data_IF_470394571605
#
_entry.id   IF_470394571605
#
_cell.length_a   1.000
_cell.length_b   1.000
_cell.length_c   1.000
_cell.angle_alpha   90.00
_cell.angle_beta   90.00
_cell.angle_gamma   90.00
#
_symmetry.space_group_name_H-M   'P 1'
#
loop_
_entity.id
_entity.type
_entity.pdbx_description
1 polymer ?
#
# COMPACT_ATOMS: atom_id res chain seq x y z
N UNK A 1 12.26 4.55 -6.08
CA UNK A 1 12.87 4.92 -4.91
C UNK A 1 12.67 3.89 -3.83
N UNK A 2 11.19 3.39 -3.10
CA UNK A 2 11.57 2.59 -2.34
C UNK A 2 12.13 1.21 -2.17
N UNK A 3 12.15 1.18 -3.26
CA UNK A 3 12.73 -0.49 -3.69
C UNK A 3 14.50 -0.20 -3.81
N UNK A 4 15.01 0.62 -4.04
CA UNK A 4 16.31 0.50 -4.06
C UNK A 4 17.12 2.06 -3.00
N UNK A 5 16.75 3.41 -3.17
CA UNK A 5 17.74 4.05 -2.40
C UNK A 5 17.34 4.07 -1.05
N UNK A 6 15.97 4.52 -0.99
CA UNK A 6 15.07 4.50 0.44
C UNK A 6 15.01 3.25 1.15
N UNK A 7 15.84 2.18 0.86
CA UNK A 7 15.71 1.05 1.58
C UNK A 7 17.49 0.21 2.00
N UNK A 8 18.26 1.69 1.37
CA UNK A 8 19.46 1.04 1.41
C UNK A 8 19.92 2.41 2.84
N UNK A 9 20.64 1.31 3.77
CA UNK A 9 20.74 1.50 5.55
C UNK A 9 22.05 2.70 5.19
N UNK A 10 22.78 3.02 4.36
CA UNK A 10 23.47 4.21 4.36
C UNK A 10 22.79 5.71 4.16
N UNK A 11 21.53 5.17 3.05
CA UNK A 11 20.83 7.02 2.18
C UNK A 11 19.83 6.78 3.83
N UNK A 12 19.22 5.62 4.36
CA UNK A 12 18.39 5.98 5.41
C UNK A 12 19.20 6.14 6.79
N UNK A 13 20.40 6.13 7.12
CA UNK A 13 21.31 6.47 8.10
C UNK A 13 21.57 8.30 7.71
N UNK A 14 21.82 8.77 6.51
CA UNK A 14 22.00 10.36 6.24
C UNK A 14 20.63 10.69 6.74
N UNK A 15 19.63 10.36 5.72
CA UNK A 15 18.26 10.86 6.12
C UNK A 15 17.92 10.88 7.73
N UNK A 16 17.79 9.83 8.58
CA UNK A 16 17.85 10.11 10.09
C UNK A 16 18.87 11.05 10.52
N UNK A 17 19.68 10.91 10.25
CA UNK A 17 20.82 11.84 11.05
C UNK A 17 21.13 13.53 10.12
N UNK A 18 20.57 13.94 9.46
CA UNK A 18 21.14 15.49 8.85
C UNK A 18 19.75 15.80 8.10
N UNK A 19 18.67 14.78 7.76
CA UNK A 19 17.79 15.66 6.87
C UNK A 19 16.00 14.84 7.42
N UNK A 20 15.18 16.09 6.78
CA UNK A 20 13.58 15.73 7.68
C UNK A 20 13.20 15.13 6.34
N UNK A 21 13.19 13.68 5.87
CA UNK A 21 12.31 13.87 4.98
C UNK A 21 10.84 13.79 4.92
N UNK A 22 9.99 14.35 3.61
CA UNK A 22 8.77 14.51 3.83
C UNK A 22 8.55 13.90 2.34
N UNK A 23 7.18 13.62 2.33
CA UNK A 23 6.29 12.54 1.25
C UNK A 23 5.21 13.23 0.69
N UNK A 24 5.56 14.06 -0.35
CA UNK A 24 4.39 14.80 -0.94
C UNK A 24 4.09 14.05 -1.87
N UNK A 25 2.56 13.77 -2.37
CA UNK A 25 1.93 12.64 -3.47
C UNK A 25 0.97 14.07 -3.99
N UNK A 26 1.31 13.95 -5.51
CA UNK A 26 1.01 15.09 -6.50
C UNK A 26 -0.77 14.98 -6.53
N UNK A 27 -1.26 14.00 -6.26
CA UNK A 27 -2.50 13.71 -6.02
C UNK A 27 -3.19 14.22 -4.79
N UNK A 28 -2.70 14.60 -3.78
CA UNK A 28 -2.93 15.37 -2.92
C UNK A 28 -2.61 16.65 -2.53
N UNK A 29 -1.60 17.09 -3.17
CA UNK A 29 -1.11 17.97 -3.13
C UNK A 29 -1.84 19.09 -4.34
N UNK A 30 -2.47 18.88 -5.74
CA UNK A 30 -2.67 19.40 -6.32
C UNK A 30 -4.28 20.28 -6.79
N UNK A 31 -4.42 21.14 -7.38
CA UNK A 31 -6.00 21.73 -7.19
C UNK A 31 -6.71 19.82 -7.47
N UNK A 32 -7.68 20.58 -6.43
CA UNK A 32 -8.80 19.82 -5.84
C UNK A 32 -8.39 18.55 -5.14
N UNK A 33 -7.03 17.89 -4.66
CA UNK A 33 -6.43 17.31 -4.07
C UNK A 33 -6.95 17.66 -2.41
N UNK A 34 -6.87 16.99 -1.83
CA UNK A 34 -7.05 16.41 -0.21
C UNK A 34 -6.23 17.48 0.83
N UNK A 35 -5.21 18.04 0.37
CA UNK A 35 -4.09 18.74 1.28
C UNK A 35 -4.92 19.89 1.93
N UNK A 36 -4.88 20.49 2.75
CA UNK A 36 -4.73 22.11 3.23
C UNK A 36 -4.40 23.31 2.50
N UNK A 37 -5.21 24.41 1.87
CA UNK A 37 -4.61 25.18 0.63
C UNK A 37 -3.30 25.85 0.92
N UNK A 38 -3.53 25.90 2.30
CA UNK A 38 -1.36 26.69 2.82
C UNK A 38 -0.46 25.29 2.56
N UNK A 39 -0.74 24.20 2.84
CA UNK A 39 0.03 23.15 2.14
C UNK A 39 -0.01 22.51 0.85
N UNK A 40 -0.89 23.07 0.36
CA UNK A 40 -0.75 22.95 -1.22
C UNK A 40 0.23 24.44 -1.85
N UNK A 41 0.01 25.38 -1.17
CA UNK A 41 0.86 26.73 -1.93
C UNK A 41 2.28 26.26 -1.66
N UNK A 42 2.67 25.66 -0.59
CA UNK A 42 4.48 25.42 -0.21
C UNK A 42 4.51 24.20 -0.82
N UNK A 43 3.55 23.52 -1.32
CA UNK A 43 4.81 22.73 -2.70
C UNK A 43 4.46 23.04 -3.78
N UNK A 44 3.46 23.74 -4.45
CA UNK A 44 3.57 24.77 -5.35
C UNK A 44 5.11 26.31 -5.49
N UNK A 45 5.15 26.54 -4.32
CA UNK A 45 6.37 27.82 -4.17
C UNK A 45 7.57 27.05 -4.16
N UNK A 46 7.54 25.78 -3.53
CA UNK A 46 9.29 24.75 -3.85
C UNK A 46 8.91 24.40 -5.53
N UNK A 47 8.53 24.25 -6.28
CA UNK A 47 8.89 23.57 -7.24
C UNK A 47 8.93 24.61 -8.24
N UNK A 48 8.30 26.00 -7.92
CA UNK A 48 8.08 27.47 -8.74
C UNK A 48 9.77 27.85 -8.13
N UNK A 49 10.27 27.80 -7.05
CA UNK A 49 11.76 28.27 -6.64
C UNK A 49 12.64 27.43 -7.48
N UNK A 50 12.78 26.02 -7.32
CA UNK A 50 13.26 25.05 -7.70
C UNK A 50 14.01 25.36 -9.56
N UNK A 51 12.46 25.92 -9.68
CA UNK A 51 12.60 26.42 -11.64
C UNK A 51 13.53 27.48 -11.57
N UNK A 52 13.12 28.37 -11.06
CA UNK A 52 13.46 30.13 -11.23
C UNK A 52 14.79 29.77 -10.69
N UNK A 53 15.32 28.93 -9.82
CA UNK A 53 17.20 28.56 -9.54
C UNK A 53 17.72 27.87 -10.55
N UNK A 54 16.85 27.67 -11.31
CA UNK A 54 17.09 26.19 -12.87
C UNK A 54 17.77 25.05 -12.41
N UNK A 55 17.10 24.96 -11.28
CA UNK A 55 17.53 23.59 -10.56
C UNK A 55 16.41 22.01 -11.31
N UNK A 56 16.56 20.55 -11.22
CA UNK A 56 15.80 19.96 -11.76
C UNK A 56 14.48 20.02 -11.52
N UNK A 57 13.43 20.31 -12.04
CA UNK A 57 11.82 20.34 -11.62
C UNK A 57 11.24 19.50 -12.31
N UNK A 58 9.84 19.09 -11.64
CA UNK A 58 9.12 18.32 -12.35
C UNK A 58 7.87 17.53 -11.26
N UNK A 59 7.19 16.35 -11.64
CA UNK A 59 6.58 15.82 -11.14
C UNK A 59 6.43 14.97 -10.29
N UNK A 60 7.58 14.39 -10.88
CA UNK A 60 8.26 13.32 -9.69
C UNK A 60 9.82 13.40 -9.10
N UNK A 61 10.06 14.54 -8.56
CA UNK A 61 11.39 15.04 -8.22
C UNK A 61 11.46 14.71 -6.37
N UNK A 62 13.18 14.49 -6.32
CA UNK A 62 13.74 14.75 -5.19
C UNK A 62 13.72 16.26 -4.81
N UNK A 63 13.42 16.86 -3.84
CA UNK A 63 14.05 18.62 -3.88
C UNK A 63 14.60 18.45 -1.89
N UNK A 64 15.91 19.20 -2.08
CA UNK A 64 16.31 19.62 -1.00
C UNK A 64 16.06 20.89 -0.49
N UNK A 65 15.66 21.57 0.11
CA UNK A 65 15.60 22.60 1.08
C UNK A 65 16.50 22.76 2.15
N UNK A 66 16.78 24.25 2.49
CA UNK A 66 17.43 25.27 3.60
C UNK A 66 16.92 24.79 4.73
N UNK A 67 17.23 24.84 5.89
CA UNK A 67 16.35 25.39 7.13
C UNK A 67 15.56 26.48 6.91
N UNK A 68 15.46 27.63 6.35
CA UNK A 68 14.71 28.68 5.99
C UNK A 68 13.78 27.84 4.76
N UNK A 69 13.19 26.80 4.73
CA UNK A 69 12.60 26.25 3.07
C UNK A 69 13.07 26.83 1.93
N UNK A 70 14.03 27.26 1.53
CA UNK A 70 14.29 27.38 -0.03
C UNK A 70 15.11 26.19 -0.78
N UNK A 71 15.19 26.01 -2.01
CA UNK A 71 15.44 25.08 -2.72
C UNK A 71 16.55 25.17 -3.09
N UNK A 72 17.81 24.07 -2.51
CA UNK A 72 19.23 24.62 -3.15
C UNK A 72 19.92 23.32 -3.35
N UNK A 73 19.15 22.20 -3.52
CA UNK A 73 19.90 21.17 -5.02
C UNK A 73 18.13 20.06 -5.15
N UNK A 74 18.35 19.37 -6.08
CA UNK A 74 17.38 18.62 -6.65
C UNK A 74 17.39 17.87 -7.19
N UNK A 75 17.13 16.13 -7.69
CA UNK A 75 17.36 14.99 -8.55
C UNK A 75 15.53 14.86 -9.18
N UNK A 76 15.95 14.50 -10.59
CA UNK A 76 14.77 13.82 -11.24
C UNK A 76 14.79 12.30 -10.90
N UNK A 77 13.57 11.78 -10.45
CA UNK A 77 13.35 10.54 -9.60
C UNK A 77 14.11 9.53 -10.68
N UNK A 78 14.23 9.17 -11.62
CA UNK A 78 15.07 8.16 -12.13
C UNK A 78 16.41 8.62 -11.88
N UNK A 79 17.23 9.80 -11.98
CA UNK A 79 18.38 9.86 -11.43
C UNK A 79 18.65 9.29 -9.68
N UNK A 80 17.79 10.08 -9.23
CA UNK A 80 17.81 9.53 -7.29
C UNK A 80 17.24 8.52 -7.05
N UNK A 81 16.82 7.51 -8.15
CA UNK A 81 16.93 6.04 -8.01
C UNK A 81 17.69 5.51 -8.19
N UNK A 82 18.54 6.05 -8.67
CA UNK A 82 20.62 5.37 -8.28
C UNK A 82 21.12 5.54 -7.23
N UNK A 83 21.17 4.35 -6.28
CA UNK A 83 21.83 4.94 -4.58
C UNK A 83 22.80 5.56 -5.15
N UNK A 84 23.52 5.58 -5.27
CA UNK A 84 25.27 6.31 -5.89
C UNK A 84 24.78 8.07 -5.76
N UNK A 85 23.72 8.15 -7.04
CA UNK A 85 23.36 9.84 -6.98
C UNK A 85 23.07 10.51 -6.19
N UNK A 86 21.58 9.26 -5.51
CA UNK A 86 21.37 10.29 -4.12
C UNK A 86 22.11 9.98 -2.81
N UNK A 87 23.25 9.42 -2.80
CA UNK A 87 24.40 9.52 -1.47
C UNK A 87 24.78 10.71 -2.27
N UNK A 88 25.37 10.69 -2.86
CA UNK A 88 25.86 11.95 -3.75
C UNK A 88 25.43 13.40 -3.40
N UNK A 89 23.67 13.42 -3.45
CA UNK A 89 23.60 14.68 -3.29
C UNK A 89 23.17 14.48 -1.67
N UNK A 90 22.95 13.96 -0.83
CA UNK A 90 23.03 14.65 0.46
C UNK A 90 24.06 14.35 0.97
N UNK A 91 25.23 13.50 0.59
CA UNK A 91 26.97 13.83 1.13
C UNK A 91 26.95 15.45 1.21
N UNK A 92 26.84 15.92 -0.54
CA UNK A 92 27.24 17.26 -0.69
C UNK A 92 26.51 18.49 0.02
N UNK A 93 25.04 17.96 0.49
CA UNK A 93 24.45 19.12 1.01
C UNK A 93 25.06 19.43 2.46
N UNK A 94 25.18 18.23 3.53
CA UNK A 94 25.94 18.28 4.04
C UNK A 94 27.29 18.95 4.60
N UNK A 95 28.15 18.92 3.47
CA UNK A 95 29.09 19.35 3.62
C UNK A 95 29.05 21.01 3.03
N UNK A 96 27.89 21.89 2.28
CA UNK A 96 27.92 22.78 1.67
C UNK A 96 27.03 23.66 2.92
N UNK A 97 25.95 22.93 3.57
CA UNK A 97 25.39 23.49 4.82
C UNK A 97 26.47 23.42 6.34
N UNK A 98 27.61 22.59 5.95
CA UNK A 98 27.93 22.53 7.50
C UNK A 98 26.92 22.08 9.00
N UNK A 99 25.75 21.20 8.21
CA UNK A 99 24.72 20.77 9.63
C UNK A 99 25.88 19.65 10.07
N UNK A 100 25.29 19.79 11.80
CA UNK A 100 25.41 18.71 12.37
C UNK A 100 24.56 17.82 12.13
N UNK A 101 25.09 16.55 12.74
CA UNK A 101 24.70 15.24 12.79
C UNK A 101 23.87 15.59 14.21
N UNK A 102 22.44 15.02 13.98
CA UNK A 102 21.40 15.45 15.17
C UNK A 102 20.91 14.00 14.95
N UNK A 103 19.74 13.85 16.19
CA UNK A 103 18.99 12.62 16.32
C UNK A 103 18.22 12.77 15.43
N UNK A 104 17.29 11.58 14.82
CA UNK A 104 16.20 12.04 14.44
C UNK A 104 15.19 12.66 14.82
N UNK A 105 14.00 13.35 14.03
CA UNK A 105 13.44 14.21 14.45
C UNK A 105 12.00 13.71 15.26
N UNK A 106 12.08 12.39 14.25
CA UNK A 106 10.81 11.53 14.73
C UNK A 106 11.54 10.00 15.16
N UNK A 107 10.81 9.01 16.04
CA UNK A 107 11.31 8.14 15.94
C UNK A 107 10.85 7.02 14.50
N UNK A 108 11.42 6.01 13.95
CA UNK A 108 11.07 5.50 13.09
C UNK A 108 9.94 4.84 13.02
N UNK A 109 9.13 5.10 12.01
CA UNK A 109 7.73 4.43 11.86
C UNK A 109 7.55 3.57 10.65
N UNK A 110 6.77 2.79 10.59
CA UNK A 110 6.32 1.59 9.08
C UNK A 110 5.80 3.16 8.37
N UNK A 111 6.35 3.10 7.11
CA UNK A 111 5.69 3.81 5.89
C UNK A 111 4.68 3.54 5.57
N UNK A 112 4.30 2.58 6.00
CA UNK A 112 2.84 2.39 6.03
C UNK A 112 1.72 2.13 7.20
N UNK A 113 0.99 2.85 7.36
CA UNK A 113 0.59 2.85 8.75
C UNK A 113 -0.99 3.07 8.57
N UNK A 114 -1.87 1.62 9.54
CA UNK A 114 -2.86 1.71 9.33
C UNK A 114 -4.11 2.89 9.30
N UNK A 115 -5.31 2.95 8.68
CA UNK A 115 -5.79 4.26 8.79
C UNK A 115 -6.38 4.56 9.72
N UNK A 116 -7.05 5.24 10.17
CA UNK A 116 -7.70 6.32 11.50
C UNK A 116 -9.37 5.38 11.01
N UNK A 117 -9.55 4.47 12.09
CA UNK A 117 -11.21 3.55 12.12
C UNK A 117 -11.78 4.02 13.54
N UNK A 118 -12.82 3.41 13.33
CA UNK A 118 -13.73 3.23 14.83
C UNK A 118 -12.97 1.56 15.72
N UNK A 119 -13.04 2.01 17.19
CA UNK A 119 -12.54 1.19 17.92
C UNK A 119 -12.99 -0.65 17.24
N UNK A 120 -14.05 -0.37 16.73
CA UNK A 120 -14.79 -2.06 16.60
C UNK A 120 -14.66 -2.68 14.97
N UNK A 121 -13.70 -1.58 14.60
CA UNK A 121 -13.27 -1.90 13.06
C UNK A 121 -12.32 -2.75 12.67
N UNK A 122 -12.89 -3.98 12.04
CA UNK A 122 -11.34 -5.07 11.56
C UNK A 122 -10.57 -4.03 10.22
N UNK A 123 -9.45 -4.03 11.26
CA UNK A 123 -8.19 -3.49 9.59
C UNK A 123 -7.42 -4.62 9.54
N UNK A 124 -7.76 -4.59 8.11
CA UNK A 124 -6.67 -5.97 7.46
C UNK A 124 -5.00 -5.18 6.44
N UNK A 125 -3.99 -5.30 6.94
CA UNK A 125 -3.12 -5.35 6.28
C UNK A 125 -2.66 -6.41 4.85
N UNK A 126 -2.75 -5.15 3.50
CA UNK A 126 -2.78 -5.93 2.47
C UNK A 126 -1.20 -6.13 1.81
N UNK A 127 -0.50 -6.91 1.91
CA UNK A 127 0.71 -6.61 0.75
C UNK A 127 0.65 -7.49 -0.38
N UNK A 128 0.89 -6.80 -1.58
CA UNK A 128 1.00 -7.75 -2.70
C UNK A 128 2.21 -7.09 -3.32
N UNK A 129 2.79 -8.45 -4.45
CA UNK A 129 4.29 -8.48 -4.91
C UNK A 129 4.28 -9.42 -6.64
N UNK A 130 4.72 -8.64 -7.75
CA UNK A 130 5.11 -9.80 -8.51
C UNK A 130 6.28 -10.63 -7.93
N UNK A 131 6.12 -11.89 -8.40
CA UNK A 131 6.67 -13.04 -8.14
C UNK A 131 7.60 -13.49 -9.03
N UNK A 132 7.86 -12.51 -10.27
CA UNK A 132 8.86 -13.17 -11.45
C UNK A 132 9.70 -12.96 -11.16
N UNK A 133 10.28 -12.06 -10.55
CA UNK A 133 11.54 -12.23 -10.19
C UNK A 133 12.91 -11.10 -10.87
N UNK A 134 12.26 -10.62 -11.69
CA UNK A 134 13.30 -9.96 -12.73
C UNK A 134 13.76 -8.68 -12.39
N UNK A 135 13.55 -8.44 -10.94
CA UNK A 135 14.48 -7.20 -10.43
C UNK A 135 13.21 -5.68 -10.81
N UNK A 136 12.00 -5.86 -11.31
CA UNK A 136 11.19 -4.89 -11.43
C UNK A 136 10.54 -4.46 -10.84
N UNK A 137 10.24 -2.72 -11.03
CA UNK A 137 10.03 -2.05 -9.54
C UNK A 137 8.44 -2.94 -9.06
N UNK A 138 7.88 -3.64 -9.51
CA UNK A 138 6.70 -4.32 -8.77
C UNK A 138 6.81 -5.77 -8.20
N UNK A 139 8.14 -6.19 -8.19
CA UNK A 139 8.31 -7.48 -8.09
C UNK A 139 8.91 -7.09 -5.69
N UNK A 140 9.08 -5.86 -5.81
CA UNK A 140 9.27 -5.87 -4.42
C UNK A 140 7.47 -5.70 -3.72
N UNK A 141 7.38 -5.79 -2.46
CA UNK A 141 6.10 -6.05 -1.83
C UNK A 141 5.59 -4.21 -1.68
N UNK A 142 4.04 -3.83 -1.95
CA UNK A 142 3.14 -2.76 -1.72
C UNK A 142 2.63 -3.20 -0.75
N UNK A 143 2.25 -2.18 0.10
CA UNK A 143 1.05 -2.53 1.39
C UNK A 143 0.03 -1.34 1.18
N UNK A 144 -0.75 -2.17 1.81
CA UNK A 144 -2.02 -1.32 1.57
C UNK A 144 -3.30 -1.66 2.62
N UNK A 145 -4.36 -1.12 3.06
CA UNK A 145 -5.00 -1.05 4.35
C UNK A 145 -7.10 -1.37 3.81
N UNK A 146 -7.29 -2.31 4.48
CA UNK A 146 -9.02 -2.67 4.36
C UNK A 146 -9.40 -2.04 5.35
N UNK A 147 -10.49 -1.33 5.81
CA UNK A 147 -10.91 -1.27 7.10
C UNK A 147 -12.10 -1.81 7.20
N UNK A 148 -12.75 -2.92 7.52
CA UNK A 148 -14.46 -3.23 7.70
C UNK A 148 -14.81 -2.60 8.89
N UNK A 149 -16.19 -2.24 8.82
CA UNK A 149 -16.73 -1.71 9.96
C UNK A 149 -17.21 -3.04 10.45
N UNK A 150 -18.21 -2.94 11.53
CA UNK A 150 -18.78 -3.98 12.32
C UNK A 150 -20.02 -4.51 11.56
N UNK A 151 -20.81 -3.66 10.96
CA UNK A 151 -21.77 -4.24 10.17
C UNK A 151 -21.19 -5.13 8.40
N UNK A 152 -20.50 -4.79 8.18
CA UNK A 152 -19.38 -5.25 6.92
C UNK A 152 -18.81 -6.62 7.80
N UNK A 153 -17.76 -6.56 9.21
CA UNK A 153 -17.79 -7.76 9.51
C UNK A 153 -18.96 -8.68 9.73
N UNK A 154 -20.03 -8.59 9.81
CA UNK A 154 -20.88 -8.92 10.13
C UNK A 154 -21.15 -10.06 8.67
N UNK A 155 -21.45 -9.31 7.43
CA UNK A 155 -21.66 -10.08 6.11
C UNK A 155 -20.11 -11.02 6.31
N UNK A 156 -19.02 -11.08 6.38
CA UNK A 156 -18.32 -12.25 6.60
C UNK A 156 -19.07 -13.51 7.05
N UNK A 157 -19.30 -13.59 8.15
CA UNK A 157 -20.11 -14.41 9.14
C UNK A 157 -21.25 -15.16 8.64
N UNK A 158 -21.39 -16.47 8.95
CA UNK A 158 -22.57 -17.31 8.54
C UNK A 158 -23.78 -16.77 9.14
N UNK A 159 -25.32 -16.65 8.65
CA UNK A 159 -26.58 -16.57 9.18
C UNK A 159 -26.68 -17.73 10.38
N UNK A 160 -27.64 -17.28 11.49
CA UNK A 160 -28.00 -18.41 12.35
C UNK A 160 -26.88 -19.06 13.13
N UNK A 161 -27.33 -19.86 13.61
CA UNK A 161 -26.94 -21.29 14.46
C UNK A 161 -25.90 -22.18 13.22
N UNK A 162 -24.64 -22.83 13.27
CA UNK A 162 -23.54 -22.81 12.62
C UNK A 162 -23.32 -24.21 13.12
N UNK A 163 -22.56 -25.48 12.35
CA UNK A 163 -22.07 -26.33 12.94
C UNK A 163 -20.44 -26.66 11.79
N UNK A 164 -19.84 -27.53 11.92
CA UNK A 164 -18.94 -28.03 11.21
C UNK A 164 -19.31 -28.65 10.01
N UNK A 165 -18.31 -28.39 9.02
CA UNK A 165 -18.90 -28.70 7.21
C UNK A 165 -19.84 -28.10 6.96
N UNK A 166 -20.84 -26.71 7.45
CA UNK A 166 -22.08 -25.64 7.35
C UNK A 166 -20.85 -25.04 6.30
N UNK A 167 -20.98 -24.30 4.85
CA UNK A 167 -20.69 -23.84 4.39
C UNK A 167 -21.71 -22.02 3.83
N UNK A 168 -20.85 -21.14 3.15
CA UNK A 168 -22.00 -20.29 2.91
C UNK A 168 -20.99 -19.24 2.12
N UNK A 169 -21.66 -18.42 1.38
CA UNK A 169 -20.98 -17.89 0.44
C UNK A 169 -20.62 -16.31 1.11
N UNK A 170 -19.72 -15.69 0.99
CA UNK A 170 -19.58 -14.06 2.17
C UNK A 170 -20.02 -13.49 0.53
N UNK A 171 -20.43 -12.47 1.39
CA UNK A 171 -21.03 -11.72 1.16
C UNK A 171 -20.77 -10.97 -0.76
N UNK A 172 -21.43 -10.20 -1.88
CA UNK A 172 -20.56 -10.06 -2.73
C UNK A 172 -19.91 -9.31 -2.83
N UNK A 173 -20.95 -8.00 -1.87
CA UNK A 173 -19.94 -6.59 -1.44
C UNK A 173 -18.26 -6.92 -0.80
N UNK A 174 -18.88 -7.57 0.29
CA UNK A 174 -17.69 -7.55 0.76
C UNK A 174 -16.60 -8.55 -0.01
N UNK A 175 -16.95 -9.47 -0.77
CA UNK A 175 -16.06 -10.14 -1.19
C UNK A 175 -15.36 -9.47 -2.93
N UNK A 176 -16.43 -8.40 -3.19
CA UNK A 176 -15.58 -7.05 -4.05
C UNK A 176 -14.32 -6.54 -2.93
N UNK A 177 -14.74 -5.89 -1.92
CA UNK A 177 -13.90 -4.84 -1.01
C UNK A 177 -12.78 -5.62 -0.86
N UNK A 178 -12.74 -6.81 -0.28
CA UNK A 178 -11.49 -7.62 -0.25
C UNK A 178 -10.97 -8.20 -1.20
N UNK A 179 -11.45 -8.35 -2.62
CA UNK A 179 -10.73 -9.04 -3.83
C UNK A 179 -10.48 -7.64 -4.73
N UNK A 180 -10.52 -6.50 -4.53
CA UNK A 180 -10.32 -5.47 -5.06
C UNK A 180 -9.30 -4.90 -5.72
N UNK A 181 -8.20 -5.23 -4.85
CA UNK A 181 -6.72 -4.68 -4.66
C UNK A 181 -6.01 -6.19 -4.64
N UNK A 182 -6.71 -7.62 -5.29
CA UNK A 182 -5.94 -8.66 -5.67
C UNK A 182 -4.94 -8.42 -6.71
N UNK A 183 -3.96 -7.28 -6.99
CA UNK A 183 -3.11 -7.68 -8.35
C UNK A 183 -2.13 -6.89 -8.02
N UNK A 184 -0.40 -7.43 -8.49
CA UNK A 184 0.68 -6.92 -8.39
C UNK A 184 0.92 -5.35 -8.66
N UNK A 185 1.69 -4.88 -8.03
CA UNK A 185 1.58 -3.18 -8.03
C UNK A 185 1.50 -2.62 -9.58
N UNK A 186 0.80 -1.60 -9.95
CA UNK A 186 0.92 -1.22 -11.04
C UNK A 186 0.98 0.01 -10.86
N UNK A 187 1.07 1.29 -12.13
CA UNK A 187 1.24 2.48 -12.37
C UNK A 187 -0.30 2.98 -11.75
N UNK A 188 -1.16 2.05 -12.35
CA UNK A 188 -2.48 2.79 -11.91
C UNK A 188 -3.44 2.61 -10.53
N UNK A 189 -3.33 3.46 -9.58
CA UNK A 189 -4.01 2.84 -8.54
C UNK A 189 -5.06 3.08 -8.06
N UNK A 190 -5.97 3.44 -9.37
CA UNK A 190 -7.33 3.98 -9.50
C UNK A 190 -8.45 2.54 -9.62
N UNK A 191 -8.75 2.38 -8.33
CA UNK A 191 -9.69 1.40 -8.47
C UNK A 191 -11.09 1.60 -8.95
N UNK A 192 -11.52 2.57 -9.10
CA UNK A 192 -13.18 2.45 -9.65
C UNK A 192 -12.93 1.94 -11.02
N UNK A 193 -11.72 1.82 -11.40
CA UNK A 193 -11.69 1.63 -12.90
C UNK A 193 -11.79 -0.08 -13.21
N UNK A 194 -11.27 -0.71 -12.03
CA UNK A 194 -11.45 -2.40 -12.14
C UNK A 194 -12.65 -3.04 -12.13
N UNK A 195 -12.94 -4.08 -13.18
CA UNK A 195 -14.32 -4.66 -13.66
C UNK A 195 -13.93 -5.71 -13.50
N UNK A 196 -14.14 -6.66 -12.29
CA UNK A 196 -14.84 -8.19 -12.45
C UNK A 196 -15.69 -8.77 -12.84
N UNK A 197 -15.24 -9.87 -13.68
CA UNK A 197 -15.49 -10.77 -14.48
C UNK A 197 -16.07 -11.90 -13.82
N UNK A 198 -15.40 -12.41 -12.63
CA UNK A 198 -15.59 -13.27 -11.48
C UNK A 198 -15.23 -13.02 -10.05
N UNK A 199 -15.67 -12.98 -9.51
CA UNK A 199 -15.63 -13.12 -8.08
C UNK A 199 -15.97 -13.78 -7.26
N UNK A 200 -15.88 -14.33 -6.50
CA UNK A 200 -16.25 -15.55 -5.20
C UNK A 200 -15.31 -15.65 -4.16
N UNK A 201 -15.47 -15.88 -2.86
CA UNK A 201 -15.02 -16.08 -1.65
C UNK A 201 -16.59 -16.82 -0.90
N UNK A 202 -16.01 -18.52 -0.46
CA UNK A 202 -17.30 -19.56 -0.08
C UNK A 202 -16.15 -19.58 1.22
N UNK A 203 -16.88 -20.07 2.34
CA UNK A 203 -16.13 -20.63 3.43
C UNK A 203 -16.83 -21.35 3.92
N UNK A 204 -16.14 -22.23 4.94
CA UNK A 204 -16.69 -23.77 5.23
C UNK A 204 -15.82 -23.54 6.70
N UNK A 205 -16.93 -24.18 7.68
CA UNK A 205 -16.50 -24.54 9.04
C UNK A 205 -15.56 -25.45 9.04
N UNK A 206 -14.74 -25.50 9.69
CA UNK A 206 -13.72 -26.51 9.69
C UNK A 206 -13.35 -26.76 11.61
N UNK A 207 -13.66 -26.06 12.30
CA UNK A 207 -13.83 -26.42 13.71
C UNK A 207 -13.92 -25.53 14.73
N UNK A 208 -14.39 -26.26 15.60
CA UNK A 208 -15.07 -25.58 16.65
C UNK A 208 -13.90 -25.76 17.95
N UNK A 209 -13.54 -24.58 18.43
CA UNK A 209 -12.33 -24.97 19.66
C UNK A 209 -12.44 -23.83 20.57
N UNK A 210 -12.73 -24.43 22.00
CA UNK A 210 -12.32 -23.35 22.76
C UNK A 210 -13.80 -21.96 22.79
N UNK A 211 -14.62 -22.09 22.06
CA UNK A 211 -15.23 -21.39 22.05
C UNK A 211 -15.26 -20.13 20.73
N UNK A 212 -14.00 -20.20 19.95
CA UNK A 212 -13.81 -20.08 18.58
C UNK A 212 -13.97 -21.04 17.81
N UNK A 213 -14.76 -20.66 16.58
CA UNK A 213 -15.03 -21.61 15.34
C UNK A 213 -14.18 -20.84 14.66
N UNK A 214 -13.22 -21.75 13.82
CA UNK A 214 -12.16 -22.07 12.39
C UNK A 214 -12.81 -22.30 11.21
N UNK A 215 -12.84 -21.22 10.14
CA UNK A 215 -13.35 -21.60 8.85
C UNK A 215 -12.41 -21.23 7.72
N UNK A 216 -12.54 -22.59 7.08
CA UNK A 216 -11.79 -21.80 5.53
C UNK A 216 -12.15 -21.66 4.66
N UNK A 217 -11.45 -20.50 4.05
CA UNK A 217 -11.84 -19.61 2.94
C UNK A 217 -11.22 -20.05 1.73
N UNK A 218 -12.08 -20.30 0.56
CA UNK A 218 -11.88 -20.43 -0.60
C UNK A 218 -12.53 -19.27 -1.76
N UNK A 219 -11.57 -19.03 -2.79
CA UNK A 219 -11.81 -18.12 -3.89
C UNK A 219 -11.30 -17.90 -5.13
N UNK A 220 -12.07 -17.37 -5.85
CA UNK A 220 -11.37 -16.97 -7.45
C UNK A 220 -11.66 -16.12 -7.92
N UNK A 221 -10.84 -15.28 -8.04
CA UNK A 221 -10.69 -13.90 -9.10
C UNK A 221 -10.47 -13.80 -10.40
N UNK A 222 -11.35 -13.24 -11.27
CA UNK A 222 -11.07 -12.98 -13.10
C UNK A 222 -11.64 -11.01 -12.90
N UNK A 223 -10.57 -10.57 -12.62
CA UNK A 223 -10.78 -8.98 -13.11
C UNK A 223 -9.65 -8.43 -14.00
N UNK A 224 -10.68 -7.22 -14.91
CA UNK A 224 -10.02 -6.39 -16.18
C UNK A 224 -9.40 -5.03 -14.93
N UNK A 225 -8.00 -5.22 -15.25
CA UNK A 225 -7.01 -3.90 -14.53
C UNK A 225 -6.07 -3.03 -15.14
N UNK A 226 -6.59 -1.65 -16.09
CA UNK A 226 -5.88 -0.94 -16.62
C UNK A 226 -4.29 -0.49 -16.09
N UNK A 227 -3.48 -0.75 -16.51
CA UNK A 227 -1.65 -0.38 -16.10
C UNK A 227 -1.49 0.73 -16.17
N UNK A 228 -2.08 1.61 -16.89
CA UNK A 228 -2.06 2.95 -17.70
C UNK A 228 -3.41 3.55 -17.37
N UNK A 229 -3.91 4.49 -18.22
CA UNK A 229 -5.06 5.21 -18.46
C UNK A 229 -5.67 4.73 -19.36
N UNK A 230 -5.53 3.34 -20.10
CA UNK A 230 -6.14 3.31 -21.29
C UNK A 230 -6.07 0.97 -20.44
N UNK A 231 -7.40 1.00 -21.08
CA UNK A 231 -7.22 -0.22 -21.04
C UNK A 231 -5.94 -1.04 -21.74
N UNK A 232 -5.55 -2.12 -21.41
CA UNK A 232 -4.40 -3.13 -22.20
C UNK A 232 -4.90 -4.62 -22.09
N UNK A 233 -6.08 -4.63 -21.97
CA UNK A 233 -6.30 -5.76 -22.28
C UNK A 233 -6.10 -7.31 -21.40
N UNK A 234 -5.32 -6.59 -20.21
CA UNK A 234 -4.65 -7.44 -19.30
C UNK A 234 -5.93 -7.97 -18.04
N UNK A 235 -5.75 -9.45 -17.65
CA UNK A 235 -7.02 -9.60 -16.83
C UNK A 235 -6.16 -10.25 -15.39
N UNK A 236 -6.17 -9.91 -14.69
CA UNK A 236 -6.61 -10.80 -13.10
C UNK A 236 -6.81 -12.20 -13.06
N UNK A 237 -6.45 -12.70 -12.87
CA UNK A 237 -6.65 -13.98 -12.42
C UNK A 237 -5.79 -14.87 -11.08
N UNK A 238 -6.56 -15.20 -10.41
CA UNK A 238 -6.45 -15.95 -9.21
C UNK A 238 -7.22 -16.55 -8.35
N UNK A 239 -6.50 -17.66 -7.92
CA UNK A 239 -7.24 -18.27 -7.06
C UNK A 239 -6.38 -18.05 -5.10
N UNK A 240 -7.79 -17.94 -4.61
CA UNK A 240 -7.43 -17.23 -3.15
C UNK A 240 -7.97 -18.42 -2.00
N UNK A 241 -7.46 -18.38 -1.01
CA UNK A 241 -7.15 -19.52 0.35
C UNK A 241 -7.09 -18.90 1.80
N UNK A 242 -7.44 -19.26 2.18
CA UNK A 242 -7.32 -18.53 3.97
C UNK A 242 -8.22 -19.04 4.96
N UNK A 243 -7.93 -18.51 5.82
CA UNK A 243 -8.99 -18.80 7.05
C UNK A 243 -9.17 -17.71 7.85
N UNK A 244 -10.39 -18.02 8.39
CA UNK A 244 -11.16 -16.98 9.24
C UNK A 244 -11.62 -17.55 11.01
N UNK A 245 -11.16 -17.03 12.10
CA UNK A 245 -10.96 -17.31 13.43
C UNK A 245 -12.57 -16.27 14.04
N UNK A 246 -13.54 -16.88 14.58
CA UNK A 246 -14.42 -15.95 15.19
C UNK A 246 -15.10 -16.56 15.94
N UNK A 247 -15.88 -16.14 17.01
CA UNK A 247 -16.69 -16.66 17.78
C UNK A 247 -17.98 -16.17 17.23
N UNK A 248 -19.27 -17.03 17.55
CA UNK A 248 -20.05 -17.27 17.48
C UNK A 248 -21.27 -16.49 17.73
N UNK A 249 -20.99 -16.50 19.42
CA UNK A 249 -22.30 -16.11 20.06
C UNK A 249 -21.65 -14.57 20.11
N UNK A 250 -20.89 -13.63 19.86
CA UNK A 250 -20.42 -12.09 20.22
C UNK A 250 -20.26 -11.88 18.68
N UNK A 251 -20.35 -12.86 17.38
CA UNK A 251 -20.10 -12.35 16.31
C UNK A 251 -19.07 -11.51 15.75
N UNK A 252 -17.91 -12.01 16.59
CA UNK A 252 -16.66 -10.92 17.10
C UNK A 252 -15.19 -11.82 15.61
N UNK A 253 -15.25 -11.28 14.47
CA UNK A 253 -13.82 -11.80 14.05
C UNK A 253 -12.62 -11.59 15.07
N UNK A 254 -11.87 -12.68 14.97
CA UNK A 254 -10.64 -12.74 16.01
C UNK A 254 -9.06 -12.67 14.83
N UNK A 255 -9.56 -13.28 14.31
CA UNK A 255 -8.60 -13.15 12.65
C UNK A 255 -8.85 -13.46 11.41
N UNK A 256 -8.41 -12.62 10.34
CA UNK A 256 -8.97 -13.05 9.02
C UNK A 256 -7.38 -13.33 8.79
N UNK A 257 -7.38 -14.11 7.40
CA UNK A 257 -5.74 -14.13 6.97
C UNK A 257 -6.17 -14.82 5.18
N UNK A 258 -6.33 -14.32 4.64
CA UNK A 258 -6.53 -14.89 2.88
C UNK A 258 -4.79 -14.52 2.29
N UNK A 259 -4.25 -15.64 1.46
CA UNK A 259 -3.29 -15.60 0.73
C UNK A 259 -3.65 -15.97 -0.97
N UNK A 260 -3.14 -15.57 -1.97
CA UNK A 260 -3.52 -16.03 -3.33
C UNK A 260 -2.29 -17.44 -3.24
N UNK A 261 -3.28 -18.48 -3.77
CA UNK A 261 -2.57 -19.72 -3.78
C UNK A 261 -1.66 -20.00 -5.43
N UNK A 262 -2.60 -19.22 -6.52
CA UNK A 262 -2.03 -19.18 -7.86
C UNK A 262 -2.81 -17.77 -8.21
N UNK A 263 -2.14 -17.02 -8.85
CA UNK A 263 -2.06 -15.60 -9.80
C UNK A 263 -1.14 -15.31 -10.48
N UNK A 264 -1.97 -15.27 -11.60
CA UNK A 264 -1.34 -14.59 -12.80
C UNK A 264 -1.87 -12.75 -13.46
N UNK A 265 -0.96 -12.29 -13.63
CA UNK A 265 -1.58 -10.88 -14.30
C UNK A 265 -0.39 -10.30 -15.34
N UNK A 266 -0.84 -9.92 -16.89
CA UNK A 266 -0.05 -9.67 -17.68
C UNK A 266 0.95 -10.29 -18.20
N UNK A 267 1.21 -11.92 -18.41
CA UNK A 267 2.11 -12.50 -18.63
C UNK A 267 2.98 -12.88 -17.47
N UNK A 268 3.22 -12.67 -16.32
CA UNK A 268 3.69 -12.64 -14.96
C UNK A 268 2.77 -13.38 -13.75
N UNK A 269 3.60 -13.95 -12.78
CA UNK A 269 2.83 -14.48 -11.47
C UNK A 269 3.36 -13.70 -10.16
N UNK A 270 2.02 -13.65 -9.52
CA UNK A 270 2.17 -12.39 -8.24
C UNK A 270 1.84 -13.68 -7.00
N UNK A 271 1.73 -12.61 -5.54
CA UNK A 271 1.08 -12.76 -4.84
C UNK A 271 0.81 -11.34 -4.10
N UNK A 272 -0.42 -12.03 -3.24
CA UNK A 272 -1.13 -10.99 -2.14
C UNK A 272 -1.47 -11.93 -0.80
N UNK A 273 -1.39 -10.92 -0.15
CA UNK A 273 -1.03 -11.41 1.52
C UNK A 273 -2.24 -10.78 1.86
N UNK A 274 -3.38 -10.82 2.66
CA UNK A 274 -4.15 -10.22 3.12
C UNK A 274 -3.77 -11.08 5.15
N UNK A 275 -3.93 -9.79 5.90
CA UNK A 275 -4.21 -10.73 7.27
C UNK A 275 -4.90 -9.25 8.98
N UNK A 276 -5.53 -9.56 9.22
CA UNK A 276 -6.03 -8.80 10.25
C UNK A 276 -4.91 -8.43 11.21
N UNK A 277 -4.80 -7.02 11.90
CA UNK A 277 -4.37 -6.08 13.19
C UNK A 277 -5.12 -7.06 14.14
N UNK A 278 -4.76 -7.12 15.17
CA UNK A 278 -5.06 -7.48 16.96
C UNK A 278 -4.83 -5.89 17.22
#
# INVERSE_FOLDING_TARGET
>A
MRAGPLSNSNVISLLNQYFVPVYAVNEDYRDGGAQPPEERREYDRIYKEALAAKLSAGTVHVYILSPDGHAIDSLHVATAAKTERLIDLLERTIEKLKVRQGQALVAPAPQSAPPKCAPDSLVLHLTSRSLDGRGAWNDFPVEDWIVLSQDECAKLLPGGKSRVGDSWVVDEEISARLLTRFYPPTENNDVSKNRFERRSLNAEIVSFQNGITGARIEGNLKMQHSFYHREDGKVVEATVVGFMDFELPTRRIRSLQLVTDKASYGGGTFGVAVRSLE
#
